data_IF_485253022993
#
_entry.id   IF_485253022993
#
_cell.length_a   1.000
_cell.length_b   1.000
_cell.length_c   1.000
_cell.angle_alpha   90.00
_cell.angle_beta   90.00
_cell.angle_gamma   90.00
#
_symmetry.space_group_name_H-M   'P 1'
#
loop_
_entity.id
_entity.type
_entity.pdbx_description
1 polymer ?
#
# COMPACT_ATOMS: atom_id res chain seq x y z
N UNK A 1 25.09 68.01 32.87
CA UNK A 1 24.59 66.21 32.99
C UNK A 1 24.35 66.78 31.41
N UNK A 2 24.33 66.00 30.44
CA UNK A 2 24.35 64.18 30.96
C UNK A 2 24.87 63.45 29.78
N UNK A 3 25.34 62.31 30.33
CA UNK A 3 26.57 60.99 30.28
C UNK A 3 26.26 60.51 29.26
N UNK A 4 27.09 60.10 28.33
CA UNK A 4 26.63 58.63 27.39
C UNK A 4 25.33 57.72 27.21
N UNK A 5 24.72 56.70 26.34
CA UNK A 5 24.49 55.67 25.98
C UNK A 5 23.97 55.10 24.92
N UNK A 6 24.92 55.09 23.97
CA UNK A 6 25.12 54.25 22.80
C UNK A 6 24.83 53.10 23.37
N UNK A 7 23.30 51.94 22.89
CA UNK A 7 23.17 51.02 23.04
C UNK A 7 24.15 49.82 21.88
N UNK A 8 24.75 48.85 22.30
CA UNK A 8 24.84 48.11 21.42
C UNK A 8 23.92 47.28 21.09
N UNK A 9 23.74 47.04 20.06
CA UNK A 9 22.70 45.99 19.21
C UNK A 9 24.10 44.86 19.22
N UNK A 10 24.28 44.14 20.35
CA UNK A 10 24.35 42.32 20.28
C UNK A 10 23.08 41.77 19.25
N UNK A 11 23.97 41.73 17.85
CA UNK A 11 23.23 40.20 17.64
C UNK A 11 22.86 39.31 18.73
N UNK A 12 21.14 39.30 18.66
CA UNK A 12 21.22 37.69 19.09
C UNK A 12 20.81 36.87 18.09
N UNK A 13 22.12 35.97 18.43
CA UNK A 13 21.77 34.82 17.55
C UNK A 13 20.65 33.84 17.88
N UNK A 14 20.29 33.74 16.31
CA UNK A 14 18.76 33.26 16.59
C UNK A 14 19.43 32.06 16.93
N UNK A 15 19.39 31.16 17.91
CA UNK A 15 19.31 29.99 18.31
C UNK A 15 18.59 29.02 17.28
N UNK A 16 17.89 28.79 16.32
CA UNK A 16 17.77 27.57 15.17
C UNK A 16 17.27 27.10 16.52
N UNK A 17 16.49 26.57 17.55
CA UNK A 17 16.20 25.48 17.73
C UNK A 17 15.58 24.14 16.65
N UNK A 18 16.72 23.96 15.82
CA UNK A 18 16.70 22.66 14.94
C UNK A 18 15.77 21.31 15.49
N UNK A 19 14.65 21.03 15.19
CA UNK A 19 13.82 19.82 15.47
C UNK A 19 14.48 18.82 15.28
N UNK A 20 15.04 18.33 16.85
CA UNK A 20 15.79 16.57 16.82
C UNK A 20 15.57 16.03 15.61
N UNK A 21 14.13 15.73 15.05
CA UNK A 21 14.14 14.96 13.44
C UNK A 21 14.39 15.58 12.65
N UNK A 22 14.74 16.42 12.34
CA UNK A 22 15.56 17.33 10.89
C UNK A 22 16.70 17.03 11.28
N UNK A 23 17.61 17.06 12.47
CA UNK A 23 19.15 17.05 12.45
C UNK A 23 19.12 15.32 12.39
N UNK A 24 18.66 14.20 12.87
CA UNK A 24 18.18 12.70 12.54
C UNK A 24 17.58 12.77 11.06
N UNK A 25 17.21 13.24 10.63
CA UNK A 25 16.81 13.23 8.64
C UNK A 25 17.83 13.75 8.02
N UNK A 26 18.60 14.48 8.15
CA UNK A 26 19.51 14.85 7.61
C UNK A 26 20.98 13.73 7.72
N UNK A 27 21.35 13.54 8.47
CA UNK A 27 22.07 12.31 8.82
C UNK A 27 21.99 10.94 8.44
N UNK A 28 20.68 10.37 8.57
CA UNK A 28 20.02 9.41 6.94
C UNK A 28 20.22 9.59 5.71
N UNK A 29 19.93 11.28 5.56
CA UNK A 29 20.36 11.34 4.24
C UNK A 29 21.84 11.16 3.74
N UNK A 30 22.53 12.10 4.55
CA UNK A 30 24.31 12.34 4.26
C UNK A 30 24.60 10.60 4.16
N UNK A 31 24.09 9.95 5.38
CA UNK A 31 24.62 8.04 4.98
C UNK A 31 24.15 7.64 4.03
N UNK A 32 22.70 7.90 3.46
CA UNK A 32 22.22 6.88 2.41
C UNK A 32 23.35 7.74 1.09
N UNK A 33 23.47 9.13 0.94
CA UNK A 33 24.12 9.63 -0.17
C UNK A 33 25.67 8.89 -0.33
N UNK A 34 26.56 9.03 0.68
CA UNK A 34 27.43 8.22 0.62
C UNK A 34 27.15 6.91 0.37
N UNK A 35 26.64 6.02 0.53
CA UNK A 35 26.44 4.55 0.27
C UNK A 35 25.66 4.66 -1.31
N UNK A 36 24.88 5.60 -1.48
CA UNK A 36 23.93 5.41 -3.11
C UNK A 36 24.64 6.36 -4.26
N UNK A 37 25.47 7.25 -3.83
CA UNK A 37 26.39 8.49 -4.62
C UNK A 37 25.56 8.93 -5.79
N UNK A 38 24.35 9.87 -5.15
CA UNK A 38 23.47 10.07 -5.84
C UNK A 38 23.47 11.66 -5.51
N UNK A 39 23.00 12.69 -6.24
CA UNK A 39 22.60 13.80 -5.74
C UNK A 39 21.92 14.47 -4.62
N UNK A 40 22.34 14.93 -3.66
CA UNK A 40 21.36 15.41 -2.14
C UNK A 40 21.00 16.87 -2.93
N UNK A 41 19.71 16.89 -3.05
CA UNK A 41 18.86 18.25 -3.36
C UNK A 41 17.86 18.23 -2.63
N UNK A 42 16.90 19.33 -2.02
CA UNK A 42 15.67 19.74 -1.48
C UNK A 42 15.58 18.95 -0.58
N UNK A 43 16.58 18.07 0.74
CA UNK A 43 15.79 17.05 1.26
C UNK A 43 15.78 15.77 0.74
N UNK A 44 15.75 15.51 -0.51
CA UNK A 44 15.63 13.97 -1.17
C UNK A 44 17.53 14.09 -1.62
N UNK A 45 17.65 12.33 -2.30
CA UNK A 45 18.42 12.15 -3.34
C UNK A 45 18.22 11.63 -4.30
N UNK A 46 18.35 12.18 -5.42
CA UNK A 46 18.27 12.38 -6.41
C UNK A 46 19.21 10.96 -7.46
N UNK A 47 18.67 9.94 -7.85
CA UNK A 47 19.19 9.18 -8.14
C UNK A 47 19.20 8.38 -9.97
N UNK A 48 19.92 8.26 -10.72
CA UNK A 48 20.34 8.01 -12.25
C UNK A 48 19.09 7.38 -12.51
N UNK A 49 18.46 7.83 -13.76
CA UNK A 49 17.10 7.56 -14.52
C UNK A 49 15.83 8.05 -13.52
N UNK A 50 16.17 8.97 -12.74
CA UNK A 50 14.76 9.68 -12.61
C UNK A 50 14.18 9.18 -11.50
N UNK A 51 14.92 8.24 -10.24
CA UNK A 51 14.80 8.16 -9.34
C UNK A 51 14.68 8.70 -8.09
N UNK A 52 13.61 9.42 -7.04
CA UNK A 52 14.11 10.56 -5.80
C UNK A 52 13.51 9.56 -4.89
N UNK A 53 14.40 9.43 -3.75
CA UNK A 53 14.16 9.00 -2.53
C UNK A 53 14.06 10.16 -1.19
N UNK A 54 13.16 10.21 -1.07
CA UNK A 54 12.86 11.15 0.27
C UNK A 54 12.52 10.21 1.96
N UNK A 55 12.80 10.92 2.83
CA UNK A 55 13.16 10.22 4.38
C UNK A 55 12.24 11.08 4.70
N UNK A 56 11.22 10.45 5.79
CA UNK A 56 10.31 11.44 7.10
C UNK A 56 11.31 10.74 8.59
N UNK A 57 11.25 10.90 9.26
CA UNK A 57 11.41 10.72 10.86
C UNK A 57 10.12 10.03 11.58
N UNK A 58 9.78 9.12 11.59
CA UNK A 58 8.36 8.82 12.18
C UNK A 58 8.19 9.18 13.75
N UNK A 59 9.33 8.22 14.36
CA UNK A 59 9.45 7.93 15.68
C UNK A 59 11.20 8.06 15.82
N UNK A 60 11.45 8.98 17.22
CA UNK A 60 12.64 8.78 17.85
C UNK A 60 12.44 8.64 19.19
N UNK A 61 13.07 7.06 19.73
CA UNK A 61 12.84 7.16 21.11
C UNK A 61 14.30 6.58 21.75
N UNK A 62 14.35 6.91 23.12
CA UNK A 62 15.65 6.21 23.69
C UNK A 62 15.03 5.42 24.67
N UNK A 63 15.64 4.32 25.17
CA UNK A 63 15.11 3.49 26.62
C UNK A 63 16.26 2.35 26.22
N UNK A 64 16.67 2.38 27.67
CA UNK A 64 17.25 1.72 28.93
C UNK A 64 19.04 2.25 27.83
N UNK A 65 18.96 3.42 27.07
CA UNK A 65 20.37 3.49 26.76
C UNK A 65 21.23 3.16 25.25
N UNK A 66 19.29 2.27 24.87
CA UNK A 66 19.10 2.21 23.10
C UNK A 66 18.56 3.16 22.53
N UNK A 67 18.95 4.07 21.53
CA UNK A 67 18.28 4.27 20.50
C UNK A 67 17.30 3.74 19.87
N UNK A 68 16.13 4.00 19.27
CA UNK A 68 14.87 3.39 18.63
C UNK A 68 14.67 4.73 17.56
N UNK A 69 14.94 4.33 16.10
CA UNK A 69 14.47 4.98 14.88
C UNK A 69 13.60 4.49 14.32
N UNK A 70 12.62 5.25 13.99
CA UNK A 70 11.93 4.63 13.06
C UNK A 70 11.74 5.75 11.93
N UNK A 71 12.38 5.16 10.43
CA UNK A 71 12.52 5.86 9.00
C UNK A 71 11.93 5.34 8.10
N UNK A 72 11.16 6.12 7.72
CA UNK A 72 10.20 6.13 6.57
C UNK A 72 10.66 6.63 5.28
N UNK A 73 11.12 5.94 4.62
CA UNK A 73 11.84 5.80 2.69
C UNK A 73 11.26 6.11 1.87
N UNK A 74 10.39 7.16 0.96
CA UNK A 74 9.46 7.16 -0.04
C UNK A 74 10.47 7.29 -1.32
N UNK A 75 10.52 6.02 -2.10
CA UNK A 75 11.04 5.86 -3.00
C UNK A 75 9.72 6.54 -4.41
N UNK A 76 10.32 7.79 -5.09
CA UNK A 76 9.12 8.08 -6.36
C UNK A 76 9.86 7.91 -7.69
N UNK A 77 9.25 7.82 -8.54
CA UNK A 77 9.55 7.33 -10.50
C UNK A 77 8.53 7.54 -11.37
N UNK A 78 8.85 8.28 -12.42
CA UNK A 78 7.53 8.45 -13.23
C UNK A 78 6.47 7.15 -13.72
N UNK A 79 7.52 6.03 -13.82
CA UNK A 79 6.42 5.04 -13.90
C UNK A 79 6.02 4.11 -12.78
N UNK A 80 5.96 4.37 -11.53
CA UNK A 80 5.38 4.03 -10.53
C UNK A 80 4.23 5.29 -10.35
N UNK A 81 2.65 4.05 -10.24
CA UNK A 81 1.31 4.20 -10.14
C UNK A 81 1.31 4.97 -8.56
N UNK A 82 2.48 4.83 -7.58
CA UNK A 82 2.17 5.29 -6.58
C UNK A 82 3.78 4.90 -5.69
N UNK A 83 4.18 5.91 -5.04
CA UNK A 83 5.38 5.73 -3.84
C UNK A 83 5.56 4.58 -3.65
N UNK A 84 6.84 3.83 -3.71
CA UNK A 84 7.67 2.38 -3.04
C UNK A 84 7.64 3.45 -1.58
N UNK A 85 6.67 3.16 -0.13
CA UNK A 85 7.08 3.23 0.81
C UNK A 85 7.82 2.07 2.22
N UNK A 86 8.18 2.25 2.50
CA UNK A 86 9.68 1.37 3.22
C UNK A 86 9.93 2.18 4.80
N UNK A 87 8.76 1.69 5.62
CA UNK A 87 9.41 2.28 6.71
C UNK A 87 10.37 1.20 7.65
N UNK A 88 11.55 1.50 8.37
CA UNK A 88 12.26 0.82 9.16
C UNK A 88 12.65 1.17 9.76
N UNK A 89 12.66 -0.01 11.11
CA UNK A 89 12.64 0.47 12.28
C UNK A 89 14.40 -0.03 12.61
N UNK A 90 15.28 1.09 13.27
CA UNK A 90 16.40 0.47 13.31
C UNK A 90 16.91 0.89 14.76
N UNK A 91 17.75 0.32 15.48
CA UNK A 91 18.29 0.67 17.07
C UNK A 91 19.52 0.55 16.91
N UNK A 92 20.01 1.18 18.16
CA UNK A 92 21.69 1.62 18.52
C UNK A 92 22.32 2.88 19.35
N UNK A 93 23.58 2.26 19.51
CA UNK A 93 24.05 2.99 20.49
C UNK A 93 23.60 4.83 21.06
N UNK A 94 23.71 5.33 19.75
CA UNK A 94 23.66 6.92 19.34
C UNK A 94 22.42 7.28 18.05
N UNK A 95 23.02 8.40 17.96
CA UNK A 95 22.00 8.77 16.57
C UNK A 95 22.66 8.53 15.52
N UNK A 96 23.91 8.18 15.47
CA UNK A 96 24.70 8.06 13.89
C UNK A 96 24.54 6.51 14.00
N UNK A 97 24.65 5.61 14.65
CA UNK A 97 24.68 4.05 15.08
C UNK A 97 22.90 3.44 14.00
N UNK A 98 22.04 4.53 14.45
CA UNK A 98 20.40 4.25 13.97
C UNK A 98 20.20 4.44 12.94
N UNK A 99 20.83 5.42 12.63
CA UNK A 99 20.99 6.54 10.75
C UNK A 99 21.43 5.21 10.01
N UNK A 100 22.89 5.02 10.32
CA UNK A 100 23.34 3.98 9.63
C UNK A 100 23.23 2.55 9.48
N UNK A 101 22.04 2.18 10.45
CA UNK A 101 21.18 0.78 10.77
C UNK A 101 20.43 0.98 9.82
N UNK A 102 19.52 1.98 9.87
CA UNK A 102 18.14 2.58 8.92
C UNK A 102 18.53 2.25 7.14
N UNK A 103 19.74 2.97 7.11
CA UNK A 103 20.28 3.10 5.70
C UNK A 103 20.41 1.68 5.02
N UNK A 104 21.72 0.96 6.15
CA UNK A 104 22.06 -0.24 5.43
C UNK A 104 20.36 -1.12 5.55
N UNK A 105 19.62 -1.03 6.09
CA UNK A 105 18.61 -2.41 6.22
C UNK A 105 17.91 -2.01 4.20
N UNK A 106 17.43 -0.26 4.20
CA UNK A 106 16.98 0.47 3.20
C UNK A 106 17.52 -0.56 1.79
N UNK A 107 19.16 0.00 2.06
CA UNK A 107 19.62 -0.58 0.75
C UNK A 107 19.70 -1.66 0.67
N UNK A 108 19.71 -2.54 1.83
CA UNK A 108 19.33 -3.86 1.38
C UNK A 108 18.53 -5.08 0.84
N UNK A 109 17.04 -4.30 1.82
CA UNK A 109 15.90 -4.71 1.43
C UNK A 109 15.45 -4.19 -0.11
N UNK A 110 15.39 -2.73 0.01
CA UNK A 110 14.31 -1.83 -1.38
C UNK A 110 15.12 -1.83 -2.30
N UNK A 111 16.43 -1.10 -1.93
CA UNK A 111 17.69 -0.35 -3.13
C UNK A 111 18.09 -1.27 -4.14
N UNK A 112 18.35 -2.61 -2.77
CA UNK A 112 19.18 -3.54 -3.81
C UNK A 112 18.38 -4.14 -5.08
N UNK A 113 17.26 -4.89 -4.81
CA UNK A 113 16.04 -5.24 -6.16
C UNK A 113 15.56 -4.21 -6.90
N UNK A 114 15.63 -2.73 -6.63
CA UNK A 114 15.45 -1.79 -7.15
C UNK A 114 16.47 -1.80 -8.37
N UNK A 115 17.43 -1.29 -7.82
CA UNK A 115 19.37 -1.33 -8.73
C UNK A 115 18.97 -1.78 -9.60
N UNK A 116 18.67 -3.43 -9.09
CA UNK A 116 18.95 -4.82 -10.39
C UNK A 116 18.09 -4.51 -11.55
N UNK A 117 17.01 -4.13 -10.93
CA UNK A 117 15.49 -3.88 -12.01
C UNK A 117 15.58 -2.58 -12.90
N UNK A 118 16.64 -1.79 -12.47
CA UNK A 118 17.12 -0.99 -13.55
C UNK A 118 18.35 -1.04 -14.23
N UNK A 119 18.31 -1.98 -13.69
CA UNK A 119 19.78 -2.77 -14.59
C UNK A 119 19.88 -3.99 -15.22
N UNK A 120 18.53 -4.49 -15.05
CA UNK A 120 18.00 -5.86 -15.25
C UNK A 120 19.22 -6.70 -15.02
N UNK A 121 19.51 -6.78 -14.38
CA UNK A 121 20.63 -7.76 -13.70
C UNK A 121 20.21 -9.13 -13.13
N UNK A 122 20.07 -10.05 -13.80
CA UNK A 122 19.68 -11.27 -13.30
C UNK A 122 18.00 -11.43 -13.28
N UNK A 123 17.22 -11.44 -13.75
CA UNK A 123 15.45 -11.38 -13.83
C UNK A 123 15.31 -12.81 -14.25
N UNK A 124 14.09 -12.97 -13.09
CA UNK A 124 13.60 -14.37 -13.11
C UNK A 124 12.53 -13.94 -14.36
N UNK A 125 11.74 -14.48 -15.05
CA UNK A 125 10.89 -14.33 -15.71
C UNK A 125 9.56 -14.68 -15.04
N UNK A 126 8.01 -14.17 -14.95
CA UNK A 126 7.14 -14.37 -14.46
C UNK A 126 6.06 -14.04 -15.39
N UNK A 127 5.14 -14.90 -16.30
CA UNK A 127 4.09 -15.03 -17.19
C UNK A 127 3.18 -14.78 -15.78
N UNK A 128 1.65 -14.52 -16.46
CA UNK A 128 0.79 -13.56 -15.81
C UNK A 128 -0.22 -13.36 -16.83
N UNK A 129 -1.28 -14.79 -16.23
CA UNK A 129 -2.75 -14.88 -17.13
C UNK A 129 -4.12 -14.55 -15.94
N UNK A 130 -4.80 -13.15 -16.84
CA UNK A 130 -5.82 -12.99 -16.09
C UNK A 130 -6.76 -12.76 -17.04
N UNK A 131 -7.93 -12.92 -16.74
CA UNK A 131 -9.09 -12.12 -17.78
C UNK A 131 -8.93 -11.89 -19.17
N UNK A 132 -8.35 -13.28 -19.95
CA UNK A 132 -7.88 -13.39 -20.98
C UNK A 132 -6.90 -12.65 -21.30
N UNK A 133 -6.43 -11.41 -20.46
CA UNK A 133 -4.90 -10.60 -20.93
C UNK A 133 -3.75 -11.50 -20.25
N UNK A 134 -2.93 -11.30 -21.36
CA UNK A 134 -1.30 -11.92 -20.81
C UNK A 134 -0.38 -10.59 -20.57
N UNK A 135 0.45 -10.67 -19.67
CA UNK A 135 1.12 -9.99 -19.13
C UNK A 135 3.27 -10.68 -18.77
N UNK A 136 4.19 -10.26 -19.46
CA UNK A 136 5.47 -10.40 -18.94
C UNK A 136 6.06 -9.73 -17.89
N UNK A 137 6.52 -10.58 -17.18
CA UNK A 137 7.13 -9.60 -15.88
C UNK A 137 8.63 -9.89 -16.10
N UNK A 138 9.72 -9.60 -15.00
CA UNK A 138 10.58 -9.56 -14.58
C UNK A 138 11.10 -9.66 -12.95
N UNK A 139 10.75 -10.38 -12.07
CA UNK A 139 10.93 -10.35 -11.03
C UNK A 139 12.69 -10.49 -10.50
N UNK A 140 13.17 -9.33 -9.46
CA UNK A 140 14.22 -8.93 -8.43
C UNK A 140 13.69 -9.02 -7.02
N UNK A 141 14.76 -10.14 -6.58
CA UNK A 141 14.32 -10.30 -4.95
C UNK A 141 15.63 -10.99 -4.87
N UNK A 142 16.48 -10.60 -4.77
CA UNK A 142 18.20 -11.08 -4.66
C UNK A 142 18.59 -10.87 -3.22
N UNK A 143 17.90 -10.37 -2.16
CA UNK A 143 18.24 -9.72 -1.15
C UNK A 143 17.20 -9.66 0.35
N UNK A 144 17.56 -10.73 1.24
CA UNK A 144 17.02 -10.68 2.69
C UNK A 144 17.53 -9.84 3.73
N UNK A 145 17.00 -9.23 4.14
CA UNK A 145 17.01 -8.64 5.69
C UNK A 145 16.94 -9.49 6.95
N UNK A 146 18.12 -9.71 7.60
CA UNK A 146 17.46 -10.48 8.58
C UNK A 146 18.45 -9.24 9.72
N UNK A 147 17.60 -9.62 11.02
CA UNK A 147 18.05 -8.67 12.53
C UNK A 147 17.57 -10.12 13.11
N UNK A 148 18.60 -9.76 14.48
CA UNK A 148 18.72 -11.07 15.31
C UNK A 148 19.04 -12.81 14.54
N UNK A 149 19.27 -13.01 13.54
CA UNK A 149 18.97 -13.95 13.73
C UNK A 149 21.30 -14.43 13.54
N UNK A 150 21.34 -15.45 13.97
CA UNK A 150 22.77 -15.80 14.15
C UNK A 150 22.67 -17.21 13.16
N UNK A 151 23.89 -17.31 12.72
CA UNK A 151 24.46 -18.80 12.22
C UNK A 151 23.36 -19.58 11.11
N UNK A 152 22.22 -18.63 10.98
CA UNK A 152 21.50 -20.04 9.76
C UNK A 152 21.72 -19.37 8.23
N UNK A 153 21.84 -19.74 7.40
CA UNK A 153 21.87 -19.75 5.94
C UNK A 153 20.65 -18.88 5.79
N UNK A 154 20.38 -17.51 4.93
CA UNK A 154 19.35 -16.79 4.18
C UNK A 154 18.35 -17.86 3.77
N UNK A 155 17.15 -17.71 4.16
CA UNK A 155 15.87 -18.35 3.50
C UNK A 155 15.01 -17.39 2.52
N UNK A 156 15.12 -17.17 1.06
CA UNK A 156 14.77 -17.14 0.26
C UNK A 156 13.03 -16.63 0.54
N UNK A 157 12.11 -15.93 0.77
CA UNK A 157 10.77 -15.87 1.50
C UNK A 157 9.54 -16.17 0.00
N UNK A 158 10.09 -15.27 -0.99
CA UNK A 158 9.43 -15.35 -2.15
C UNK A 158 9.09 -16.57 -2.78
N UNK A 159 10.15 -17.80 -2.40
CA UNK A 159 10.13 -18.41 -2.71
C UNK A 159 8.84 -20.02 -2.42
N UNK A 160 8.52 -19.10 -0.88
CA UNK A 160 6.96 -19.69 -0.72
C UNK A 160 5.72 -19.19 -1.26
N UNK A 161 5.89 -18.15 -1.97
CA UNK A 161 5.51 -17.57 -2.54
C UNK A 161 5.27 -17.77 -4.14
N UNK A 162 6.04 -18.28 -4.52
CA UNK A 162 6.32 -18.39 -6.35
C UNK A 162 5.18 -19.03 -7.42
N UNK A 163 4.41 -19.56 -6.70
CA UNK A 163 3.13 -19.84 -7.67
C UNK A 163 1.89 -19.07 -7.15
N UNK A 164 2.24 -18.41 -6.37
CA UNK A 164 0.95 -17.45 -5.95
C UNK A 164 0.60 -15.97 -6.46
N UNK A 165 2.07 -15.09 -6.33
CA UNK A 165 2.35 -14.26 -6.90
C UNK A 165 1.56 -13.78 -8.52
N UNK A 166 1.70 -14.45 -9.08
CA UNK A 166 1.50 -14.17 -10.62
C UNK A 166 -0.20 -14.33 -10.27
N UNK A 167 -0.92 -14.68 -9.44
CA UNK A 167 -2.46 -14.37 -9.72
C UNK A 167 -2.27 -12.75 -8.68
N UNK A 168 -1.88 -11.89 -8.50
CA UNK A 168 -1.74 -10.79 -7.61
C UNK A 168 -0.92 -9.47 -8.46
N UNK A 169 -0.52 -9.72 -9.82
CA UNK A 169 -0.16 -9.25 -10.76
C UNK A 169 -0.86 -9.09 -12.08
N UNK A 170 -1.22 -7.64 -11.75
CA UNK A 170 -2.38 -6.73 -13.07
C UNK A 170 -1.45 -6.13 -14.60
N UNK A 171 -2.02 -5.18 -14.46
CA UNK A 171 -1.33 -4.18 -15.79
C UNK A 171 -0.48 -3.07 -15.34
N UNK A 172 0.18 -3.38 -14.34
CA UNK A 172 0.72 -1.91 -13.59
C UNK A 172 2.27 -2.12 -14.40
N UNK A 173 3.03 -1.17 -14.71
CA UNK A 173 4.41 -1.60 -14.70
C UNK A 173 5.36 -1.76 -13.95
N UNK A 174 4.95 -1.48 -12.59
CA UNK A 174 5.56 -1.42 -11.35
C UNK A 174 4.75 -2.78 -10.25
N UNK A 175 5.13 -3.81 -10.09
CA UNK A 175 4.97 -4.21 -8.71
C UNK A 175 5.87 -4.47 -7.57
N UNK A 176 5.53 -4.08 -6.20
CA UNK A 176 6.65 -4.43 -5.57
C UNK A 176 6.01 -5.54 -4.29
N UNK A 177 6.40 -6.55 -3.93
CA UNK A 177 6.15 -7.46 -3.26
C UNK A 177 6.68 -7.07 -1.98
N UNK A 178 6.39 -6.94 -0.69
CA UNK A 178 7.12 -6.99 0.30
C UNK A 178 6.22 -7.99 1.55
N UNK A 179 7.49 -8.89 1.78
CA UNK A 179 7.28 -10.23 2.65
C UNK A 179 8.53 -9.80 4.54
N UNK A 180 7.09 -9.46 5.02
CA UNK A 180 8.09 -9.02 6.62
C UNK A 180 7.40 -10.09 7.56
N UNK A 181 8.54 -10.96 7.87
CA UNK A 181 8.47 -11.97 8.96
C UNK A 181 9.13 -11.14 10.72
N UNK A 182 8.28 -11.22 11.44
CA UNK A 182 9.01 -10.95 13.06
C UNK A 182 8.30 -12.49 13.94
N UNK A 183 9.14 -12.55 15.03
CA UNK A 183 9.18 -13.47 16.10
C UNK A 183 9.87 -12.82 17.77
N UNK A 184 8.72 -12.86 18.38
CA UNK A 184 9.63 -13.00 19.57
C UNK A 184 9.06 -13.78 20.67
N UNK A 185 9.27 -14.27 21.43
CA UNK A 185 8.92 -15.58 22.14
C UNK A 185 7.58 -15.99 21.71
N UNK A 186 6.57 -16.38 21.90
CA UNK A 186 4.64 -16.54 21.03
C UNK A 186 4.46 -15.63 20.16
N UNK A 187 5.30 -14.30 20.38
CA UNK A 187 4.75 -13.44 19.81
C UNK A 187 5.22 -13.31 18.20
N UNK A 188 4.26 -13.10 17.00
CA UNK A 188 4.77 -13.43 15.74
C UNK A 188 3.86 -11.97 14.83
N UNK A 189 4.45 -11.91 13.78
CA UNK A 189 4.04 -10.81 12.86
C UNK A 189 4.16 -11.94 11.53
N UNK A 190 2.82 -11.75 10.85
CA UNK A 190 3.71 -11.86 9.17
C UNK A 190 2.66 -11.48 8.35
N UNK A 191 3.52 -10.32 8.08
CA UNK A 191 2.73 -9.70 6.89
C UNK A 191 3.42 -10.05 5.74
N UNK A 192 2.60 -9.88 4.85
CA UNK A 192 2.41 -9.67 3.04
C UNK A 192 2.13 -8.54 2.27
N UNK A 193 2.78 -7.90 1.42
CA UNK A 193 2.08 -6.47 0.93
C UNK A 193 2.27 -6.51 -0.41
N UNK A 194 1.20 -6.11 -1.19
CA UNK A 194 1.99 -5.76 -2.53
C UNK A 194 1.29 -4.31 -2.87
N UNK A 195 2.54 -3.83 -3.15
CA UNK A 195 2.30 -1.90 -3.37
C UNK A 195 1.99 -1.37 -2.15
N UNK A 196 2.29 -1.53 -0.97
CA UNK A 196 1.65 -1.45 0.58
C UNK A 196 0.17 -1.83 0.57
N UNK A 197 -0.49 -2.62 -0.45
CA UNK A 197 -1.75 -3.01 0.53
C UNK A 197 -1.42 -4.12 0.98
N UNK A 198 -2.30 -4.91 1.67
CA UNK A 198 -1.72 -5.85 2.97
C UNK A 198 -2.64 -6.84 1.97
N UNK A 199 -2.54 -8.06 1.83
CA UNK A 199 -2.62 -9.57 1.14
C UNK A 199 -2.87 -9.61 2.00
N UNK A 200 -4.24 -10.48 2.70
CA UNK A 200 -4.68 -11.41 3.68
C UNK A 200 -4.41 -12.93 3.56
N UNK A 201 -4.56 -13.21 2.11
CA UNK A 201 -4.60 -15.07 1.67
C UNK A 201 -3.35 -15.51 1.56
N UNK A 202 -2.08 -14.37 1.34
CA UNK A 202 -0.85 -14.99 1.47
C UNK A 202 -0.01 -15.32 2.22
N UNK A 203 -0.12 -14.58 3.80
CA UNK A 203 0.63 -14.78 5.31
C UNK A 203 0.65 -16.49 5.40
N UNK A 204 -0.82 -17.22 5.22
CA UNK A 204 -0.74 -18.36 5.83
C UNK A 204 0.76 -19.31 5.44
N UNK A 205 1.18 -19.16 4.39
CA UNK A 205 2.50 -19.84 3.38
C UNK A 205 3.74 -19.50 4.66
N UNK A 206 3.86 -19.11 5.53
CA UNK A 206 4.75 -18.83 6.26
C UNK A 206 4.33 -19.03 7.62
N UNK A 207 3.22 -19.32 7.89
CA UNK A 207 2.89 -19.75 9.23
C UNK A 207 3.46 -20.85 10.26
N UNK A 208 4.04 -21.84 9.35
CA UNK A 208 5.11 -22.97 9.62
C UNK A 208 6.10 -22.81 9.85
N UNK A 209 6.82 -21.67 8.86
CA UNK A 209 8.28 -21.43 8.92
C UNK A 209 8.87 -20.40 10.11
N UNK A 210 8.05 -19.65 10.31
CA UNK A 210 7.65 -19.14 11.31
C UNK A 210 7.73 -19.68 12.85
N UNK A 211 6.51 -20.83 12.47
CA UNK A 211 6.63 -21.41 13.96
C UNK A 211 8.18 -22.23 14.17
N UNK A 212 7.95 -23.13 13.08
CA UNK A 212 9.24 -23.82 13.06
C UNK A 212 10.85 -23.87 13.23
N UNK A 213 11.20 -22.77 12.34
CA UNK A 213 12.57 -22.19 11.91
C UNK A 213 13.05 -20.89 12.22
N UNK A 214 11.85 -19.61 12.82
CA UNK A 214 12.67 -19.08 13.18
C UNK A 214 12.67 -19.07 14.86
N UNK A 215 13.95 -19.29 15.28
CA UNK A 215 14.29 -19.32 16.79
C UNK A 215 14.02 -18.07 17.65
N UNK A 216 13.32 -17.65 17.76
CA UNK A 216 13.09 -16.27 19.32
C UNK A 216 13.05 -16.27 20.73
N UNK A 217 13.73 -17.18 21.24
CA UNK A 217 13.01 -17.31 22.57
C UNK A 217 13.46 -16.27 23.46
N UNK A 218 14.57 -15.86 23.22
CA UNK A 218 15.72 -14.72 23.88
C UNK A 218 15.70 -13.31 23.58
N UNK A 219 15.73 -13.55 22.19
CA UNK A 219 16.10 -12.14 21.32
C UNK A 219 15.00 -12.00 20.05
N UNK A 220 14.41 -10.89 19.82
CA UNK A 220 13.80 -10.75 18.49
C UNK A 220 14.44 -11.01 17.18
N UNK A 221 13.36 -11.41 16.32
CA UNK A 221 14.21 -11.82 15.22
C UNK A 221 12.87 -11.70 13.96
N UNK A 222 13.96 -10.87 13.12
CA UNK A 222 12.95 -10.39 11.64
C UNK A 222 13.41 -11.21 10.86
N UNK A 223 13.42 -11.55 9.43
CA UNK A 223 13.57 -11.08 8.04
C UNK A 223 12.58 -10.36 7.35
N UNK A 224 13.16 -9.74 6.28
CA UNK A 224 12.39 -8.83 5.60
C UNK A 224 13.05 -8.96 4.03
N UNK A 225 11.99 -9.22 2.75
CA UNK A 225 12.51 -9.40 1.71
C UNK A 225 11.58 -8.40 1.12
N UNK A 226 11.81 -7.71 0.05
CA UNK A 226 11.20 -7.05 -1.15
C UNK A 226 11.73 -8.35 -2.65
N UNK A 227 10.84 -8.32 -3.23
CA UNK A 227 10.66 -8.62 -4.90
C UNK A 227 10.14 -7.50 -6.17
N UNK A 228 10.76 -6.99 -6.86
CA UNK A 228 10.42 -5.90 -7.62
C UNK A 228 9.90 -6.76 -9.10
N UNK A 229 8.66 -6.59 -9.08
CA UNK A 229 8.31 -6.67 -10.67
C UNK A 229 8.09 -5.97 -11.84
N UNK A 230 8.70 -6.18 -12.76
CA UNK A 230 8.20 -5.24 -13.74
C UNK A 230 8.06 -5.45 -15.32
N UNK A 231 6.64 -4.87 -15.30
CA UNK A 231 6.06 -5.42 -16.59
C UNK A 231 7.37 -5.44 -17.81
N UNK A 232 7.32 -6.48 -19.02
CA UNK A 232 8.44 -6.05 -19.76
C UNK A 232 7.69 -4.96 -20.75
N UNK A 233 6.36 -5.12 -21.62
CA UNK A 233 6.18 -4.16 -22.17
C UNK A 233 5.43 -2.68 -21.72
N UNK A 234 5.53 -2.01 -22.23
CA UNK A 234 5.16 -0.39 -21.87
C UNK A 234 3.33 -0.50 -21.57
N UNK A 235 3.34 0.30 -20.42
CA UNK A 235 2.34 0.61 -20.18
C UNK A 235 0.93 0.84 -20.63
N UNK A 236 -0.05 -0.13 -20.84
CA UNK A 236 -1.18 0.02 -21.93
C UNK A 236 -2.57 0.87 -21.45
N UNK A 237 -2.53 1.04 -19.91
CA UNK A 237 -3.88 1.33 -19.19
C UNK A 237 -3.64 3.05 -19.99
N UNK A 238 -5.71 3.22 -20.20
CA UNK A 238 -6.26 4.41 -20.96
C UNK A 238 -5.86 5.50 -20.20
N UNK A 239 -6.22 5.38 -18.81
CA UNK A 239 -5.83 5.98 -17.65
C UNK A 239 -5.12 6.48 -16.61
N UNK A 240 -4.88 7.49 -16.21
CA UNK A 240 -3.99 7.93 -15.18
C UNK A 240 -4.84 8.07 -14.03
N UNK A 241 -3.82 7.42 -12.94
CA UNK A 241 -4.28 7.86 -11.61
C UNK A 241 -4.99 9.58 -11.40
N UNK A 242 -4.60 10.86 -11.58
CA UNK A 242 -5.43 11.71 -11.46
C UNK A 242 -6.75 11.84 -12.01
N UNK A 243 -7.07 10.93 -13.00
CA UNK A 243 -8.53 11.13 -13.75
C UNK A 243 -9.03 10.29 -13.00
N UNK A 244 -9.35 9.32 -11.98
CA UNK A 244 -9.83 8.32 -11.27
C UNK A 244 -10.04 8.60 -10.10
N UNK A 245 -8.76 9.36 -9.50
CA UNK A 245 -9.05 10.30 -7.76
C UNK A 245 -9.71 11.21 -8.61
N UNK A 246 -9.74 12.20 -9.13
CA UNK A 246 -11.09 13.15 -9.70
C UNK A 246 -12.44 12.87 -9.55
N UNK A 247 -12.85 11.82 -10.75
CA UNK A 247 -13.90 11.06 -10.37
C UNK A 247 -14.12 10.33 -9.62
N UNK A 248 -13.51 9.56 -8.68
CA UNK A 248 -13.86 9.49 -7.46
C UNK A 248 -14.53 10.42 -6.44
N UNK A 249 -13.52 10.89 -6.69
CA UNK A 249 -13.82 12.43 -5.15
C UNK A 249 -14.98 13.17 -5.95
N UNK A 250 -15.33 13.20 -6.98
CA UNK A 250 -16.55 13.99 -7.24
C UNK A 250 -17.98 13.27 -7.43
N UNK A 251 -17.86 11.73 -7.60
CA UNK A 251 -18.94 10.33 -7.30
C UNK A 251 -19.09 10.56 -5.82
N UNK A 252 -18.38 10.82 -5.21
CA UNK A 252 -18.29 10.58 -3.82
C UNK A 252 -19.38 11.98 -3.17
N UNK A 253 -18.94 13.04 -3.73
CA UNK A 253 -19.55 14.34 -3.27
C UNK A 253 -21.02 14.41 -3.61
N UNK A 254 -21.24 13.80 -5.15
CA UNK A 254 -22.82 13.33 -5.69
C UNK A 254 -23.42 12.37 -5.10
N UNK A 255 -22.63 11.19 -4.37
CA UNK A 255 -23.41 10.09 -3.36
C UNK A 255 -24.00 10.43 -2.37
N UNK A 256 -23.60 11.46 -1.84
CA UNK A 256 -23.96 12.23 -0.65
C UNK A 256 -25.16 12.95 -0.59
N UNK A 257 -25.87 12.86 -1.73
CA UNK A 257 -26.78 13.83 -2.24
C UNK A 257 -27.94 13.03 -3.15
N UNK A 258 -27.99 11.99 -3.11
CA UNK A 258 -28.92 11.11 -3.63
C UNK A 258 -29.95 10.54 -2.62
N UNK A 259 -30.63 11.09 -3.05
CA UNK A 259 -32.03 10.93 -2.48
C UNK A 259 -33.52 9.35 -2.98
N UNK A 260 -32.91 9.46 -4.59
CA UNK A 260 -33.59 8.60 -5.97
C UNK A 260 -33.16 8.23 -6.87
N UNK A 261 -33.93 7.24 -7.20
CA UNK A 261 -33.41 6.61 -8.59
C UNK A 261 -32.80 7.73 -9.94
N UNK A 262 -33.67 8.81 -9.83
CA UNK A 262 -33.32 9.46 -11.39
C UNK A 262 -32.09 10.24 -10.55
N UNK A 263 -31.81 10.66 -10.01
CA UNK A 263 -30.52 11.37 -9.04
C UNK A 263 -29.68 10.48 -9.31
N UNK A 264 -29.10 9.27 -9.15
CA UNK A 264 -28.62 7.62 -9.46
C UNK A 264 -27.97 7.61 -10.86
N UNK A 265 -29.00 7.72 -11.72
CA UNK A 265 -29.29 7.47 -13.33
C UNK A 265 -28.05 9.08 -13.70
N UNK A 266 -28.90 9.88 -13.54
CA UNK A 266 -28.08 11.52 -13.82
C UNK A 266 -26.61 11.52 -13.29
N UNK A 267 -26.18 10.92 -12.08
CA UNK A 267 -24.99 10.76 -11.64
C UNK A 267 -24.10 9.59 -12.41
N UNK A 268 -24.49 8.43 -12.39
CA UNK A 268 -23.91 7.71 -14.01
C UNK A 268 -23.29 8.37 -14.98
N UNK A 269 -24.72 9.21 -15.75
CA UNK A 269 -24.61 9.79 -16.77
C UNK A 269 -22.80 10.64 -16.78
N UNK A 270 -23.12 11.57 -15.40
CA UNK A 270 -21.95 12.35 -15.43
C UNK A 270 -20.86 11.55 -15.57
N UNK A 271 -20.63 10.58 -14.40
CA UNK A 271 -19.82 10.08 -14.42
C UNK A 271 -18.90 9.13 -15.44
N UNK A 272 -19.83 8.46 -16.35
CA UNK A 272 -19.13 8.58 -17.83
C UNK A 272 -18.37 9.17 -18.50
N UNK A 273 -19.22 10.90 -18.05
CA UNK A 273 -18.25 12.24 -18.85
C UNK A 273 -16.99 12.43 -18.10
N UNK A 274 -16.83 12.03 -16.63
CA UNK A 274 -15.96 12.52 -16.31
C UNK A 274 -14.46 11.89 -16.52
N UNK A 275 -15.10 10.30 -17.07
CA UNK A 275 -13.85 9.14 -17.21
C UNK A 275 -13.62 9.33 -18.61
N UNK A 276 -14.08 10.06 -19.63
CA UNK A 276 -13.72 10.21 -21.00
C UNK A 276 -14.83 9.57 -21.53
N UNK A 277 -15.64 9.03 -21.47
CA UNK A 277 -16.44 8.00 -21.94
C UNK A 277 -15.79 6.38 -21.68
N UNK A 278 -15.06 6.15 -20.75
CA UNK A 278 -14.99 4.91 -20.22
C UNK A 278 -15.63 4.21 -19.55
N UNK A 279 -17.10 3.35 -19.68
CA UNK A 279 -17.27 2.37 -19.30
C UNK A 279 -17.21 1.54 -18.16
N UNK A 280 -16.19 1.26 -18.89
CA UNK A 280 -16.14 0.22 -17.78
C UNK A 280 -14.98 0.78 -16.26
N UNK A 281 -14.21 2.01 -16.65
CA UNK A 281 -14.26 3.03 -15.51
C UNK A 281 -14.85 3.55 -14.46
N UNK A 282 -16.27 4.14 -15.48
CA UNK A 282 -17.20 4.37 -14.79
C UNK A 282 -18.04 3.59 -13.75
N UNK A 283 -17.92 2.29 -14.67
CA UNK A 283 -18.52 1.19 -13.81
C UNK A 283 -18.19 0.90 -12.42
N UNK A 284 -16.52 0.51 -12.41
CA UNK A 284 -15.80 0.71 -11.38
C UNK A 284 -15.92 1.86 -10.27
N UNK A 285 -15.94 2.66 -10.62
CA UNK A 285 -15.86 3.91 -10.01
C UNK A 285 -17.13 3.46 -9.09
N UNK A 286 -18.06 3.16 -9.47
CA UNK A 286 -19.72 3.46 -9.10
C UNK A 286 -20.29 1.99 -8.35
N UNK A 287 -19.68 1.13 -8.68
CA UNK A 287 -19.30 0.31 -8.08
C UNK A 287 -18.54 0.13 -6.25
N UNK A 288 -17.60 0.24 -6.64
CA UNK A 288 -16.57 0.12 -5.93
C UNK A 288 -16.57 1.25 -4.24
N UNK A 289 -16.93 2.30 -4.97
CA UNK A 289 -16.66 3.07 -3.85
C UNK A 289 -17.69 2.98 -2.89
N UNK A 290 -18.98 2.69 -2.82
CA UNK A 290 -19.91 1.91 -1.41
C UNK A 290 -19.52 0.91 -0.84
N UNK A 291 -18.80 -0.31 -1.95
CA UNK A 291 -18.07 -1.72 -1.22
C UNK A 291 -16.97 -1.16 -0.46
N UNK A 292 -15.65 -0.12 -0.49
CA UNK A 292 -14.92 0.38 0.11
C UNK A 292 -15.88 0.83 1.58
N UNK A 293 -16.36 1.89 1.23
CA UNK A 293 -17.47 2.31 2.01
C UNK A 293 -17.03 1.58 3.20
N UNK A 294 -18.52 0.90 2.64
CA UNK A 294 -19.17 -0.54 3.85
C UNK A 294 -17.68 -1.01 4.29
N UNK A 295 -16.81 -1.65 3.65
CA UNK A 295 -15.65 -2.41 4.31
C UNK A 295 -14.87 -1.43 5.63
N UNK A 296 -14.61 -0.20 5.31
CA UNK A 296 -13.82 0.76 5.88
C UNK A 296 -14.95 1.19 7.25
N UNK A 297 -16.16 1.46 6.87
CA UNK A 297 -17.10 1.73 8.43
C UNK A 297 -17.35 0.52 9.05
N UNK A 298 -17.58 -0.68 8.49
CA UNK A 298 -18.51 -2.09 9.53
C UNK A 298 -17.60 -2.89 9.94
N UNK A 299 -16.08 -2.28 9.42
CA UNK A 299 -14.99 -3.32 9.54
C UNK A 299 -14.95 -5.05 9.73
N UNK A 300 -15.46 -5.58 8.34
CA UNK A 300 -15.90 -7.13 8.12
C UNK A 300 -14.43 -7.57 7.92
N UNK A 301 -14.46 -8.50 8.03
CA UNK A 301 -13.36 -9.28 7.23
C UNK A 301 -13.08 -9.44 5.57
N UNK A 302 -12.49 -9.38 4.42
CA UNK A 302 -12.23 -9.56 3.76
C UNK A 302 -11.49 -10.37 3.25
N UNK A 303 -11.34 -11.28 1.54
CA UNK A 303 -10.59 -11.48 1.56
C UNK A 303 -9.98 -10.88 0.43
N UNK A 304 -9.17 -10.88 -0.49
CA UNK A 304 -8.26 -10.62 -1.47
C UNK A 304 -9.24 -10.76 -2.79
N UNK A 305 -10.03 -11.28 -3.15
CA UNK A 305 -10.69 -11.50 -4.41
C UNK A 305 -11.36 -10.54 -4.86
N UNK A 306 -11.75 -10.32 -6.37
CA UNK A 306 -13.37 -9.56 -6.85
C UNK A 306 -13.57 -10.99 -7.96
N UNK A 307 -15.00 -10.98 -8.38
CA UNK A 307 -15.54 -11.74 -9.28
C UNK A 307 -16.38 -10.82 -10.51
N UNK A 308 -15.58 -10.77 -11.17
CA UNK A 308 -16.41 -10.34 -12.50
C UNK A 308 -17.40 -11.23 -12.88
N UNK A 309 -18.79 -10.90 -13.43
CA UNK A 309 -19.89 -11.70 -13.47
C UNK A 309 -20.23 -11.32 -15.66
N UNK A 310 -19.92 -12.28 -16.04
CA UNK A 310 -19.66 -12.17 -17.46
C UNK A 310 -21.39 -12.93 -17.73
N UNK A 311 -22.23 -12.95 -18.93
CA UNK A 311 -23.38 -13.23 -19.30
C UNK A 311 -24.66 -13.38 -18.72
N UNK A 312 -25.49 -13.63 -18.65
CA UNK A 312 -27.18 -13.85 -18.27
C UNK A 312 -27.28 -15.08 -18.30
N UNK A 313 -28.56 -15.19 -17.21
CA UNK A 313 -29.54 -16.13 -16.94
C UNK A 313 -28.27 -17.29 -16.46
N UNK A 314 -28.75 -18.61 -17.18
CA UNK A 314 -28.18 -19.62 -16.57
C UNK A 314 -27.21 -20.25 -17.19
N UNK A 315 -26.27 -19.36 -18.36
CA UNK A 315 -25.26 -19.23 -18.91
C UNK A 315 -24.25 -17.93 -18.04
N UNK A 316 -24.62 -17.16 -16.60
CA UNK A 316 -23.88 -16.76 -16.45
C UNK A 316 -22.76 -16.77 -15.34
N UNK A 317 -21.34 -16.62 -15.91
CA UNK A 317 -19.96 -16.94 -15.55
C UNK A 317 -19.42 -16.36 -14.33
N UNK A 318 -18.71 -16.72 -13.30
CA UNK A 318 -17.84 -15.81 -12.20
C UNK A 318 -16.44 -15.81 -12.50
N UNK A 319 -15.83 -15.44 -13.09
CA UNK A 319 -14.69 -15.27 -12.73
C UNK A 319 -13.40 -14.42 -11.52
N UNK A 320 -13.17 -15.45 -11.17
CA UNK A 320 -12.25 -14.76 -9.78
C UNK A 320 -10.88 -14.12 -10.24
N UNK A 321 -10.70 -12.59 -9.88
CA UNK A 321 -9.22 -12.27 -9.96
C UNK A 321 -9.11 -11.56 -8.77
N UNK A 322 -7.59 -10.73 -8.59
CA UNK A 322 -7.47 -10.68 -7.08
C UNK A 322 -7.57 -8.84 -7.25
N UNK A 323 -8.22 -8.13 -6.09
CA UNK A 323 -8.35 -6.95 -5.77
C UNK A 323 -6.26 -5.97 -6.39
N UNK A 324 -5.76 -6.45 -6.65
CA UNK A 324 -4.33 -5.87 -6.96
C UNK A 324 -4.17 -5.91 -8.42
N UNK A 325 -4.87 -6.39 -9.03
CA UNK A 325 -4.85 -6.96 -10.69
C UNK A 325 -5.96 -5.54 -11.20
N UNK A 326 -7.00 -4.88 -10.55
CA UNK A 326 -7.35 -4.56 -10.75
C UNK A 326 -6.77 -2.71 -10.34
N UNK A 327 -6.36 -1.83 -11.29
CA UNK A 327 -5.59 -0.51 -10.89
C UNK A 327 -6.62 -0.01 -10.49
N UNK A 328 -7.97 0.41 -10.73
CA UNK A 328 -8.90 1.74 -10.43
C UNK A 328 -8.39 1.12 -8.79
N UNK A 329 -9.00 0.31 -8.28
CA UNK A 329 -9.18 -0.52 -6.78
C UNK A 329 -8.51 0.64 -5.90
N UNK A 330 -7.23 0.44 -6.07
CA UNK A 330 -6.30 1.64 -5.02
C UNK A 330 -6.74 2.80 -5.22
N UNK A 331 -6.95 3.34 -5.96
CA UNK A 331 -7.07 5.05 -6.28
C UNK A 331 -8.25 4.82 -5.09
N UNK A 332 -9.46 4.51 -5.91
CA UNK A 332 -10.62 4.50 -5.08
C UNK A 332 -10.89 4.38 -3.58
N UNK A 333 -9.56 3.17 -3.38
CA UNK A 333 -9.49 3.23 -1.62
C UNK A 333 -9.26 4.59 -1.12
N UNK A 334 -7.91 5.45 -1.84
CA UNK A 334 -7.26 6.49 -1.71
C UNK A 334 -8.39 7.38 -1.55
N UNK A 335 -9.69 7.49 -1.99
CA UNK A 335 -10.32 8.43 -2.54
C UNK A 335 -10.89 8.32 -1.47
N UNK A 336 -11.64 7.39 -0.97
CA UNK A 336 -12.72 7.16 0.23
C UNK A 336 -11.59 6.68 1.58
N UNK A 337 -10.70 6.77 1.10
CA UNK A 337 -9.86 7.06 2.68
C UNK A 337 -9.67 9.00 2.98
N UNK A 338 -9.24 9.67 1.80
CA UNK A 338 -8.64 11.09 2.16
C UNK A 338 -10.57 11.78 2.00
N UNK A 339 -10.99 11.29 1.72
CA UNK A 339 -12.47 12.01 2.27
C UNK A 339 -13.41 11.48 3.43
N UNK A 340 -13.04 10.10 3.98
CA UNK A 340 -13.34 9.71 5.70
C UNK A 340 -12.07 10.44 6.83
N UNK A 341 -11.12 11.38 5.51
CA UNK A 341 -9.84 11.98 6.65
C UNK A 341 -11.07 13.41 7.16
N UNK A 342 -11.66 13.75 6.34
CA UNK A 342 -12.21 15.21 6.66
C UNK A 342 -13.57 15.13 7.29
N UNK A 343 -13.87 13.79 8.24
CA UNK A 343 -14.61 13.79 9.21
C UNK A 343 -16.19 13.72 8.49
N UNK A 344 -16.47 13.37 7.49
CA UNK A 344 -17.92 13.36 7.49
C UNK A 344 -19.00 13.12 8.08
N UNK A 345 -20.13 13.27 7.75
CA UNK A 345 -21.60 13.23 8.58
C UNK A 345 -21.93 11.81 8.25
N UNK A 346 -22.16 11.32 9.53
CA UNK A 346 -22.50 9.87 9.70
C UNK A 346 -24.00 9.67 8.42
N UNK A 347 -24.70 10.89 8.48
CA UNK A 347 -25.43 10.56 7.34
C UNK A 347 -25.21 10.83 6.00
N UNK A 348 -24.15 11.49 5.28
CA UNK A 348 -23.35 11.46 4.58
C UNK A 348 -22.87 10.14 4.01
N UNK A 349 -22.22 9.73 4.81
CA UNK A 349 -21.52 8.29 5.16
C UNK A 349 -22.59 6.95 4.63
N UNK A 350 -23.98 7.32 5.59
CA UNK A 350 -24.81 6.06 5.45
C UNK A 350 -25.12 6.03 4.17
N UNK A 351 -25.87 7.52 3.72
CA UNK A 351 -26.42 7.03 2.12
C UNK A 351 -25.53 6.43 1.02
N UNK A 352 -24.12 7.11 1.38
CA UNK A 352 -22.77 5.93 0.09
C UNK A 352 -23.01 4.31 0.59
N UNK A 353 -22.89 4.48 1.75
CA UNK A 353 -23.17 2.68 2.41
C UNK A 353 -24.01 2.15 1.79
N UNK A 354 -25.24 2.15 2.15
CA UNK A 354 -26.27 1.80 1.77
C UNK A 354 -26.45 1.42 0.36
N UNK A 355 -26.17 1.98 -0.77
CA UNK A 355 -25.39 1.49 -1.74
C UNK A 355 -25.00 -0.35 -2.50
N UNK A 356 -23.68 -0.34 -1.22
CA UNK A 356 -22.88 -1.27 -1.02
C UNK A 356 -24.26 -2.86 -1.39
N UNK A 357 -24.13 -3.74 -1.54
CA UNK A 357 -24.32 -4.80 -1.50
C UNK A 357 -24.03 -5.39 -0.53
N UNK A 358 -22.64 -5.58 -0.12
CA UNK A 358 -22.09 -6.08 1.23
C UNK A 358 -22.88 -5.42 2.45
N UNK A 359 -22.94 -4.19 2.22
CA UNK A 359 -23.35 -3.40 3.41
C UNK A 359 -25.08 -4.15 3.51
N UNK A 360 -26.03 -4.41 2.65
CA UNK A 360 -26.87 -4.70 2.74
C UNK A 360 -26.87 -6.54 3.03
N UNK A 361 -26.50 -7.54 2.90
CA UNK A 361 -26.10 -8.86 3.23
C UNK A 361 -25.93 -8.98 4.38
N UNK A 362 -25.01 -8.02 4.89
CA UNK A 362 -24.09 -7.83 6.94
C UNK A 362 -25.48 -7.39 7.32
N UNK A 363 -26.12 -6.41 6.99
CA UNK A 363 -27.21 -5.71 7.99
C UNK A 363 -28.10 -6.79 8.08
N UNK A 364 -28.63 -7.60 6.99
CA UNK A 364 -29.64 -9.10 6.73
C UNK A 364 -29.52 -9.65 7.95
N UNK A 365 -27.94 -10.22 7.49
CA UNK A 365 -27.42 -11.31 8.61
C UNK A 365 -27.29 -11.25 9.96
N UNK A 366 -26.97 -10.01 10.37
CA UNK A 366 -27.19 -9.54 11.93
C UNK A 366 -28.67 -9.38 11.85
N UNK A 367 -29.50 -8.51 11.32
CA UNK A 367 -30.74 -8.76 11.91
C UNK A 367 -31.41 -9.48 12.05
N UNK A 368 -31.12 -11.10 11.38
CA UNK A 368 -31.48 -12.22 11.35
C UNK A 368 -31.32 -12.99 12.57
N UNK A 369 -29.78 -12.84 13.01
CA UNK A 369 -28.82 -13.40 14.10
C UNK A 369 -29.09 -12.76 15.35
N UNK A 370 -30.12 -11.84 15.20
CA UNK A 370 -31.00 -10.80 16.64
C UNK A 370 -32.13 -11.19 17.09
N UNK A 371 -32.64 -11.68 15.70
CA UNK A 371 -33.99 -12.14 16.11
C UNK A 371 -34.30 -14.02 16.47
N UNK A 372 -33.26 -14.66 16.13
CA UNK A 372 -33.13 -15.64 16.62
C UNK A 372 -32.22 -15.85 17.97
N UNK A 373 -32.04 -14.23 18.54
CA UNK A 373 -31.39 -14.14 20.09
C UNK A 373 -30.15 -14.85 20.05
N UNK A 374 -29.01 -14.31 19.13
CA UNK A 374 -27.76 -14.79 18.65
C UNK A 374 -27.49 -13.05 18.63
N UNK A 375 -25.91 -12.81 19.21
CA UNK A 375 -25.12 -11.56 18.84
C UNK A 375 -24.06 -12.16 17.71
N UNK A 376 -24.33 -11.16 16.64
CA UNK A 376 -23.41 -11.13 15.64
C UNK A 376 -22.94 -9.81 15.36
N UNK A 377 -21.55 -9.82 15.61
CA UNK A 377 -20.61 -8.32 14.75
C UNK A 377 -20.26 -8.15 13.50
N UNK A 378 -19.86 -7.21 12.91
CA UNK A 378 -19.15 -6.82 11.74
C UNK A 378 -18.16 -8.18 11.91
N UNK A 379 -17.27 -8.25 12.50
CA UNK A 379 -15.84 -8.12 12.93
C UNK A 379 -15.55 -9.92 12.84
N UNK A 380 -16.76 -10.39 13.21
CA UNK A 380 -17.07 -11.69 12.95
C UNK A 380 -17.32 -12.71 11.33
N UNK A 381 -17.44 -11.62 10.82
CA UNK A 381 -18.00 -11.58 9.33
C UNK A 381 -17.03 -12.03 8.63
N UNK A 382 -17.05 -12.87 7.16
CA UNK A 382 -15.79 -12.92 6.49
C UNK A 382 -16.81 -12.95 5.12
N UNK A 383 -16.15 -11.39 4.02
CA UNK A 383 -16.58 -11.24 2.90
C UNK A 383 -15.14 -11.87 1.60
N UNK A 384 -15.52 -12.76 1.11
CA UNK A 384 -14.44 -13.65 0.32
C UNK A 384 -13.80 -12.87 -0.38
N UNK A 385 -14.90 -11.51 -1.17
CA UNK A 385 -15.04 -10.86 -2.69
C UNK A 385 -15.78 -10.06 -2.93
N UNK A 386 -15.63 -9.09 -3.59
CA UNK A 386 -16.53 -7.98 -4.28
C UNK A 386 -17.08 -8.72 -5.49
N UNK A 387 -18.34 -9.56 -5.89
CA UNK A 387 -19.03 -9.62 -7.28
C UNK A 387 -19.72 -8.71 -8.12
N UNK A 388 -19.75 -8.41 -8.98
CA UNK A 388 -19.75 -7.29 -9.67
C UNK A 388 -19.81 -7.02 -11.55
N UNK A 389 -20.70 -6.28 -12.17
CA UNK A 389 -21.04 -6.70 -13.37
C UNK A 389 -20.79 -5.50 -14.03
N UNK A 390 -20.23 -5.31 -15.22
CA UNK A 390 -19.61 -4.18 -16.11
C UNK A 390 -20.63 -4.09 -17.45
N UNK A 391 -21.85 -3.10 -17.81
CA UNK A 391 -22.84 -3.39 -18.50
C UNK A 391 -21.39 -2.79 -20.23
N UNK A 392 -20.42 -3.55 -20.14
CA UNK A 392 -19.44 -2.85 -21.27
C UNK A 392 -18.89 -4.37 -22.09
N UNK A 393 -19.35 -4.45 -23.51
CA UNK A 393 -19.24 -5.73 -24.41
C UNK A 393 -17.53 -5.55 -24.66
N UNK A 394 -16.63 -6.64 -24.14
CA UNK A 394 -15.11 -6.73 -24.02
C UNK A 394 -14.58 -6.11 -22.97
N UNK A 395 -15.03 -5.74 -21.64
CA UNK A 395 -14.65 -5.05 -20.52
C UNK A 395 -13.08 -5.66 -20.19
N UNK A 396 -12.29 -4.68 -20.09
CA UNK A 396 -10.59 -5.49 -19.72
C UNK A 396 -10.61 -4.57 -18.60
N UNK A 397 -9.79 -5.71 -17.44
CA UNK A 397 -9.63 -5.01 -15.81
C UNK A 397 -8.17 -4.53 -16.59
N UNK A 398 -7.92 -3.50 -16.50
CA UNK A 398 -6.57 -2.68 -15.96
C UNK A 398 -6.08 -2.95 -14.54
#
# INVERSE_FOLDING_TARGET
MGIFKKKNNQKTEEVHTTDPKDDIKSMVLENLNEKLKGTLYDDCIIMPKGFTIDVQVGRLEESDGIMILQTIFIVKHDDFDEPLIDPVDSQGKDEQEVAKMAVDIFCGGVWHPLDQSIYKKNPIHVPVDFLRQHYDFDMYCQSVVRVGVKDKQPTVLVNFLRTEIPKYLGSKKYYWLRIYLAKYKEKKIIEVRMNGSVLVELPKYFEEYVEKEMFAEETFVSEKQYAIFVQREDDQCPFKKELVMKAAKETISMMEKINNHDEYVAMADKLETLVNGDKGLAGEIRVFIPEIFAKLTLGYREGDSLFLLEGEGDDQQSIEFKKTQLRSYFYLQQAVLEYLSTNPSQESVTRIVTNSVAFRELKRAIDTAKEQGKELKPIDLYVPGTSYKIGEENYRVW
#
